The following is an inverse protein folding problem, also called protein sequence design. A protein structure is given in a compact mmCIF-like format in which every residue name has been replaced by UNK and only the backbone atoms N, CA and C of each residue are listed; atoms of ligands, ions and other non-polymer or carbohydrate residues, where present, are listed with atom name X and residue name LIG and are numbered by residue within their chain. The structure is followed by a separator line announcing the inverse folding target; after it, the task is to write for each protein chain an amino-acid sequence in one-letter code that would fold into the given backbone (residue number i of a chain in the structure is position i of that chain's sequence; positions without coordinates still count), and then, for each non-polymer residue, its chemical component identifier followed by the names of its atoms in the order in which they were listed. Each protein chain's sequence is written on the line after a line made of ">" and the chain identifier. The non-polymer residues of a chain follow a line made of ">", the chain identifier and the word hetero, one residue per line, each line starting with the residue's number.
data_IF_892860110223
#
_entry.id   IF_892860110223
#
_cell.length_a   1.000
_cell.length_b   1.000
_cell.length_c   1.000
_cell.angle_alpha   90.00
_cell.angle_beta   90.00
_cell.angle_gamma   90.00
#
_symmetry.space_group_name_H-M   'P 1'
#
loop_
_entity.id
_entity.type
_entity.pdbx_description
1 polymer ?
#
# COMPACT_ATOMS: atom_id res chain seq x y z
N UNK A 1 23.32 -33.14 14.55
CA UNK A 1 22.61 -32.00 15.10
C UNK A 1 23.57 -30.74 13.81
N UNK A 2 22.82 -30.28 13.11
CA UNK A 2 23.30 -28.92 11.77
C UNK A 2 22.85 -27.71 12.12
N UNK A 3 23.78 -26.35 12.54
CA UNK A 3 22.94 -25.23 12.13
C UNK A 3 22.75 -24.57 10.91
N UNK A 4 20.77 -25.20 11.41
CA UNK A 4 19.97 -24.91 9.98
C UNK A 4 19.86 -23.18 10.08
N UNK A 5 20.45 -22.59 9.64
CA UNK A 5 20.37 -21.13 8.97
C UNK A 5 19.15 -21.10 8.09
N UNK A 6 19.05 -21.20 7.59
CA UNK A 6 18.09 -21.22 6.46
C UNK A 6 17.03 -21.60 7.12
N UNK A 7 15.75 -20.72 7.53
CA UNK A 7 14.36 -20.75 7.77
C UNK A 7 13.58 -21.92 6.79
N UNK A 8 13.90 -21.79 5.21
CA UNK A 8 14.13 -22.63 4.16
C UNK A 8 13.96 -24.30 4.18
N UNK A 9 15.22 -24.18 4.43
CA UNK A 9 15.60 -25.53 4.95
C UNK A 9 15.02 -26.08 6.35
N UNK A 10 14.80 -25.30 7.52
CA UNK A 10 14.16 -25.60 8.86
C UNK A 10 12.68 -26.14 8.14
N UNK A 11 11.96 -25.31 7.60
CA UNK A 11 10.55 -25.69 6.91
C UNK A 11 10.14 -26.44 6.07
N UNK A 12 11.35 -27.17 5.19
CA UNK A 12 11.45 -28.43 4.53
C UNK A 12 11.67 -29.46 5.30
N UNK A 13 12.37 -29.54 6.18
CA UNK A 13 12.51 -30.74 7.08
C UNK A 13 11.96 -30.53 8.37
N UNK A 14 10.94 -29.84 8.61
CA UNK A 14 9.90 -29.29 9.71
C UNK A 14 8.71 -30.83 9.01
N UNK A 15 8.33 -30.17 7.20
CA UNK A 15 7.40 -30.49 6.55
C UNK A 15 7.28 -32.58 6.16
N UNK A 16 8.29 -32.66 6.34
CA UNK A 16 8.85 -33.86 5.96
C UNK A 16 8.31 -35.17 7.46
N UNK A 17 8.39 -34.60 8.72
CA UNK A 17 7.63 -34.60 9.75
C UNK A 17 6.67 -34.80 9.80
N UNK A 18 5.84 -33.88 9.04
CA UNK A 18 4.37 -33.31 9.44
C UNK A 18 3.22 -34.11 8.70
N UNK A 19 3.94 -35.23 7.97
CA UNK A 19 3.29 -36.43 7.10
C UNK A 19 2.27 -37.54 7.80
N UNK A 20 1.08 -37.30 7.66
CA UNK A 20 0.34 -38.49 8.72
C UNK A 20 1.06 -40.06 8.01
N UNK A 21 1.08 -40.78 9.06
CA UNK A 21 1.70 -42.32 8.99
C UNK A 21 0.91 -43.34 9.85
N UNK A 22 0.66 -44.58 9.73
CA UNK A 22 0.07 -45.40 10.29
C UNK A 22 1.05 -45.72 11.93
N UNK A 23 0.77 -45.54 13.10
CA UNK A 23 0.94 -45.82 14.06
C UNK A 23 1.56 -44.35 14.88
N UNK A 24 1.60 -43.02 13.84
CA UNK A 24 2.13 -41.97 14.10
C UNK A 24 1.02 -41.35 15.08
N UNK A 25 1.04 -40.94 16.35
CA UNK A 25 0.47 -40.01 17.32
C UNK A 25 0.91 -38.68 17.10
N UNK A 26 1.93 -37.99 17.16
CA UNK A 26 2.37 -37.30 17.05
C UNK A 26 4.03 -36.75 16.50
N UNK A 27 4.49 -35.63 15.79
CA UNK A 27 5.45 -35.44 15.40
C UNK A 27 6.16 -34.88 16.54
N UNK A 28 7.22 -35.32 17.34
CA UNK A 28 8.40 -34.61 18.75
C UNK A 28 9.27 -34.20 17.83
N UNK A 29 9.77 -33.15 18.04
CA UNK A 29 10.99 -32.09 16.96
C UNK A 29 11.54 -31.43 18.49
N UNK A 30 12.87 -32.02 18.43
CA UNK A 30 13.61 -31.46 18.82
C UNK A 30 15.14 -31.17 18.17
N UNK A 31 15.17 -29.50 18.25
CA UNK A 31 15.62 -28.17 18.01
C UNK A 31 16.73 -27.65 18.85
N UNK A 32 17.72 -27.50 18.82
CA UNK A 32 18.93 -27.57 19.74
C UNK A 32 19.66 -26.10 19.74
N UNK A 33 19.49 -25.33 20.33
CA UNK A 33 19.64 -23.92 20.33
C UNK A 33 21.16 -23.91 20.58
N UNK A 34 21.91 -23.38 19.74
CA UNK A 34 23.47 -23.40 20.23
C UNK A 34 24.14 -21.66 20.05
N UNK A 35 24.84 -21.37 21.20
CA UNK A 35 25.19 -20.18 21.51
C UNK A 35 26.53 -19.99 19.88
N UNK A 36 26.81 -20.63 19.11
CA UNK A 36 27.48 -20.93 18.35
C UNK A 36 27.50 -19.62 17.07
N UNK A 37 26.40 -19.00 17.14
CA UNK A 37 26.21 -17.72 15.95
C UNK A 37 25.32 -16.52 16.82
N UNK A 38 26.05 -16.07 18.15
CA UNK A 38 25.29 -14.65 18.34
C UNK A 38 24.69 -13.60 17.31
N UNK A 39 24.71 -14.17 15.94
CA UNK A 39 23.96 -12.90 14.73
C UNK A 39 22.75 -13.73 14.32
N UNK A 40 22.32 -14.88 14.52
CA UNK A 40 21.22 -15.60 13.93
C UNK A 40 19.80 -15.01 14.62
N UNK A 41 19.39 -14.60 13.74
CA UNK A 41 17.53 -14.32 13.90
C UNK A 41 16.73 -15.20 13.51
N UNK A 42 16.00 -15.48 14.90
CA UNK A 42 15.26 -16.38 14.99
C UNK A 42 13.77 -16.16 15.32
N UNK A 43 13.85 -14.75 14.44
CA UNK A 43 12.37 -14.00 14.30
C UNK A 43 11.44 -14.91 13.18
N UNK A 44 11.98 -14.81 12.52
CA UNK A 44 11.18 -15.64 10.66
C UNK A 44 11.05 -16.83 11.24
N UNK A 45 12.00 -17.48 11.70
CA UNK A 45 11.53 -19.32 12.19
C UNK A 45 10.33 -19.03 13.58
N UNK A 46 10.47 -18.63 13.93
CA UNK A 46 9.22 -18.73 14.98
C UNK A 46 8.00 -18.06 15.05
N UNK A 47 8.03 -17.00 13.61
CA UNK A 47 7.09 -16.41 13.29
C UNK A 47 6.32 -17.61 12.26
N UNK A 48 6.90 -18.26 11.55
CA UNK A 48 6.37 -19.32 10.25
C UNK A 48 5.74 -20.58 11.07
N UNK A 49 6.05 -20.81 13.16
CA UNK A 49 5.44 -21.83 13.39
C UNK A 49 3.68 -21.48 14.65
N UNK A 50 3.84 -19.97 14.06
CA UNK A 50 2.26 -19.20 14.92
C UNK A 50 1.08 -19.34 13.79
N UNK A 51 -0.41 -19.03 14.19
CA UNK A 51 -1.28 -18.88 13.22
C UNK A 51 -1.40 -17.85 13.30
N UNK A 52 -1.34 -17.04 13.91
CA UNK A 52 -1.21 -15.12 13.70
C UNK A 52 0.18 -14.52 13.61
N UNK A 53 0.78 -14.09 12.59
CA UNK A 53 1.96 -13.35 12.91
C UNK A 53 1.34 -11.85 13.47
N UNK A 54 0.42 -11.32 14.01
CA UNK A 54 0.64 -9.90 14.25
C UNK A 54 0.77 -9.71 15.98
N UNK A 55 0.92 -10.64 16.61
CA UNK A 55 1.37 -11.02 18.27
C UNK A 55 2.38 -10.22 18.26
N UNK A 56 2.97 -9.72 19.26
CA UNK A 56 4.55 -9.44 19.46
C UNK A 56 5.12 -10.56 19.94
N UNK A 57 6.16 -11.38 18.75
CA UNK A 57 6.76 -12.48 18.56
C UNK A 57 7.79 -12.61 20.14
N UNK A 58 8.12 -11.76 20.61
CA UNK A 58 8.38 -11.29 22.06
C UNK A 58 7.49 -11.24 23.47
N UNK A 59 6.49 -11.19 23.01
CA UNK A 59 5.17 -11.75 24.17
C UNK A 59 4.96 -13.50 24.19
N UNK A 60 4.96 -14.21 22.84
CA UNK A 60 5.32 -15.02 22.27
C UNK A 60 5.97 -16.11 23.14
N UNK A 61 7.22 -15.79 22.82
CA UNK A 61 8.32 -16.02 23.47
C UNK A 61 8.31 -16.28 25.44
N UNK A 62 8.22 -15.32 25.66
CA UNK A 62 7.95 -15.10 27.50
C UNK A 62 6.39 -15.95 27.81
N UNK A 63 5.63 -16.10 26.84
CA UNK A 63 3.98 -16.52 27.55
C UNK A 63 4.23 -17.85 26.83
N UNK A 64 5.03 -18.25 26.05
CA UNK A 64 4.92 -20.27 25.87
C UNK A 64 4.39 -20.33 24.56
N UNK A 65 4.02 -19.63 23.93
CA UNK A 65 3.64 -19.72 22.48
C UNK A 65 2.08 -19.92 22.29
N UNK A 66 1.49 -19.06 22.86
CA UNK A 66 0.10 -18.93 23.46
C UNK A 66 -1.11 -19.13 21.72
N UNK A 67 -0.12 -18.64 20.57
CA UNK A 67 -1.40 -18.82 19.46
C UNK A 67 -0.46 -19.25 18.48
N UNK A 68 -0.27 -20.67 18.90
CA UNK A 68 0.74 -21.77 18.35
C UNK A 68 -0.99 -21.90 17.65
N UNK A 69 -0.34 -23.21 16.47
CA UNK A 69 -1.51 -23.89 15.73
C UNK A 69 -2.36 -24.63 16.50
N UNK A 70 -3.75 -24.92 17.17
CA UNK A 70 -4.64 -25.89 17.69
C UNK A 70 -3.55 -27.63 17.53
N UNK A 71 -3.62 -28.04 18.89
CA UNK A 71 -2.89 -28.90 19.16
C UNK A 71 -1.65 -29.43 18.77
N UNK A 72 -0.95 -28.18 18.50
CA UNK A 72 0.88 -28.10 18.56
C UNK A 72 1.06 -27.16 19.84
N UNK A 73 2.35 -28.03 20.34
CA UNK A 73 3.14 -27.49 21.62
C UNK A 73 4.63 -26.87 21.46
N UNK A 74 4.51 -25.47 22.08
CA UNK A 74 5.78 -25.11 21.99
C UNK A 74 7.16 -24.79 22.92
N UNK A 75 7.61 -25.71 23.29
CA UNK A 75 8.54 -25.47 24.64
C UNK A 75 10.06 -25.09 24.36
N UNK A 76 10.46 -23.86 24.91
CA UNK A 76 11.83 -23.19 25.04
C UNK A 76 12.15 -23.64 26.81
N UNK A 77 13.35 -24.45 26.56
CA UNK A 77 14.20 -24.54 28.08
C UNK A 77 14.51 -23.13 28.08
N UNK A 78 14.90 -23.27 29.32
CA UNK A 78 15.30 -21.69 30.14
C UNK A 78 15.90 -20.59 29.57
N UNK A 79 17.90 -21.83 29.09
CA UNK A 79 18.61 -21.21 28.48
C UNK A 79 18.36 -21.25 27.14
N UNK A 80 17.56 -21.69 26.12
CA UNK A 80 16.96 -21.41 25.00
C UNK A 80 16.76 -19.90 24.85
N UNK A 81 15.38 -19.99 25.38
CA UNK A 81 14.38 -18.92 26.15
C UNK A 81 15.46 -17.75 25.96
N UNK A 82 16.46 -17.38 27.12
CA UNK A 82 17.11 -16.44 27.22
C UNK A 82 18.09 -16.33 25.99
N UNK A 83 18.71 -16.99 25.36
CA UNK A 83 19.07 -16.82 23.97
C UNK A 83 18.57 -16.12 22.96
N UNK A 84 16.93 -16.69 22.76
CA UNK A 84 16.03 -16.20 22.01
C UNK A 84 15.35 -14.51 22.08
N UNK A 85 15.36 -14.64 23.38
CA UNK A 85 15.35 -13.10 23.90
C UNK A 85 16.13 -12.14 23.49
N UNK A 86 17.73 -12.84 23.82
CA UNK A 86 18.63 -11.57 23.56
C UNK A 86 18.70 -11.78 21.58
N UNK A 87 18.61 -12.28 20.83
CA UNK A 87 19.02 -12.59 19.65
C UNK A 87 17.55 -12.06 19.08
N UNK A 88 16.12 -11.64 19.52
CA UNK A 88 15.58 -10.38 19.77
C UNK A 88 15.89 -9.12 20.04
N UNK A 89 16.70 -9.10 21.22
CA UNK A 89 16.86 -7.78 21.65
C UNK A 89 17.86 -7.18 20.67
N UNK A 90 18.53 -8.11 20.14
CA UNK A 90 20.51 -7.81 19.71
C UNK A 90 20.19 -7.72 17.79
N UNK A 91 18.31 -7.96 17.77
CA UNK A 91 18.09 -8.14 16.47
C UNK A 91 18.89 -6.89 15.43
N UNK A 92 19.47 -7.15 14.55
CA UNK A 92 20.35 -5.97 13.51
C UNK A 92 19.39 -5.40 13.08
N UNK A 93 19.26 -4.10 13.06
CA UNK A 93 17.96 -3.47 12.05
C UNK A 93 18.13 -3.88 11.01
N UNK A 94 16.40 -3.73 10.22
CA UNK A 94 16.02 -4.12 9.24
C UNK A 94 16.96 -4.25 8.20
N UNK A 95 17.32 -3.11 7.75
CA UNK A 95 18.37 -2.42 7.15
C UNK A 95 19.47 -3.67 7.11
N UNK A 96 20.53 -3.82 8.14
CA UNK A 96 21.28 -4.64 8.16
C UNK A 96 21.24 -6.21 7.98
N UNK A 97 19.93 -6.36 8.66
CA UNK A 97 19.78 -8.01 8.02
C UNK A 97 19.48 -8.02 6.59
N UNK A 98 19.18 -7.31 5.55
CA UNK A 98 19.11 -6.97 4.78
C UNK A 98 20.38 -7.02 3.79
N UNK A 99 21.03 -5.90 4.08
CA UNK A 99 21.98 -6.12 3.75
C UNK A 99 23.22 -7.45 3.73
N UNK A 100 23.05 -8.53 4.90
CA UNK A 100 23.77 -9.27 5.06
C UNK A 100 23.38 -10.33 4.62
N UNK A 101 21.71 -10.50 4.13
CA UNK A 101 21.34 -11.41 3.37
C UNK A 101 21.61 -11.52 1.81
N UNK A 102 21.10 -9.81 1.60
CA UNK A 102 21.85 -9.47 0.00
C UNK A 102 23.47 -10.58 -0.29
N UNK A 103 24.21 -10.08 0.23
CA UNK A 103 25.57 -10.41 0.08
C UNK A 103 25.86 -11.81 0.10
N UNK A 104 25.02 -12.84 1.10
CA UNK A 104 24.95 -14.30 0.96
C UNK A 104 24.29 -14.81 -0.17
N UNK A 105 23.38 -14.06 -0.60
CA UNK A 105 22.15 -14.59 -1.14
C UNK A 105 22.52 -15.51 -2.12
N UNK A 106 23.21 -15.25 -3.38
CA UNK A 106 24.17 -16.43 -4.43
C UNK A 106 24.46 -17.12 -4.08
N UNK A 107 25.08 -17.41 -2.87
CA UNK A 107 25.63 -18.69 -1.95
C UNK A 107 24.33 -19.97 -1.45
N UNK A 108 23.55 -19.00 -1.11
CA UNK A 108 22.39 -19.46 -0.33
C UNK A 108 21.28 -20.18 -1.07
N UNK A 109 20.95 -19.19 -2.10
CA UNK A 109 19.85 -19.59 -3.25
C UNK A 109 20.23 -20.31 -4.58
N UNK A 110 21.73 -20.44 -5.10
CA UNK A 110 22.21 -20.59 -5.81
C UNK A 110 21.54 -20.01 -7.50
N UNK A 111 21.22 -18.66 -7.25
CA UNK A 111 20.46 -18.13 -8.24
C UNK A 111 21.12 -16.87 -8.53
N UNK A 112 21.09 -16.71 -9.67
CA UNK A 112 21.05 -14.87 -10.01
C UNK A 112 20.49 -14.03 -8.93
N UNK A 113 21.32 -12.94 -8.53
CA UNK A 113 20.41 -11.89 -7.39
C UNK A 113 19.63 -10.86 -8.51
N UNK A 114 18.02 -11.06 -8.16
CA UNK A 114 17.25 -10.14 -8.34
C UNK A 114 16.21 -9.80 -7.05
N UNK A 115 15.54 -8.48 -7.57
CA UNK A 115 14.72 -8.28 -6.80
C UNK A 115 13.49 -9.14 -6.23
N UNK A 116 13.13 -9.54 -7.50
CA UNK A 116 11.51 -10.91 -7.72
C UNK A 116 12.27 -12.04 -6.90
N UNK A 117 13.55 -12.46 -7.10
CA UNK A 117 13.96 -13.69 -6.52
C UNK A 117 14.69 -13.56 -4.99
N UNK A 118 14.81 -12.36 -4.83
CA UNK A 118 15.41 -12.33 -3.90
C UNK A 118 14.42 -12.27 -2.31
N UNK A 119 12.91 -11.56 -2.89
CA UNK A 119 11.89 -11.46 -2.41
C UNK A 119 11.09 -13.09 -1.79
N UNK A 120 11.13 -13.76 -3.00
CA UNK A 120 10.02 -15.14 -2.98
C UNK A 120 11.25 -16.00 -2.39
N UNK A 121 12.29 -16.00 -2.03
CA UNK A 121 13.68 -16.76 -1.38
C UNK A 121 13.14 -16.36 0.35
N UNK A 122 12.96 -15.38 0.58
CA UNK A 122 12.89 -14.63 1.87
C UNK A 122 11.27 -14.43 2.21
N UNK A 123 10.98 -14.87 1.38
CA UNK A 123 9.35 -14.59 1.98
C UNK A 123 8.94 -13.28 2.50
N UNK A 124 9.84 -12.15 1.46
CA UNK A 124 9.32 -10.61 2.23
C UNK A 124 8.50 -9.88 0.68
N UNK A 125 7.82 -9.22 1.37
CA UNK A 125 7.11 -7.95 0.55
C UNK A 125 8.19 -6.98 0.20
N UNK A 126 8.10 -6.63 -0.79
CA UNK A 126 9.01 -5.26 -1.72
C UNK A 126 9.23 -3.98 -0.21
N UNK A 127 7.86 -3.99 0.00
CA UNK A 127 7.63 -2.39 0.73
C UNK A 127 8.47 -2.87 2.64
N UNK A 128 8.69 -4.29 2.68
CA UNK A 128 9.69 -4.37 3.91
C UNK A 128 11.26 -3.22 3.86
N UNK A 129 11.77 -4.29 2.59
CA UNK A 129 12.89 -3.67 1.69
C UNK A 129 13.01 -2.03 1.51
N UNK A 130 11.60 -1.64 0.59
CA UNK A 130 11.88 0.18 0.85
C UNK A 130 11.98 0.56 1.84
N UNK A 131 11.05 0.23 2.89
CA UNK A 131 11.08 0.96 4.27
C UNK A 131 12.63 0.88 5.01
N UNK A 132 13.10 -0.23 4.71
CA UNK A 132 15.08 -0.17 5.07
C UNK A 132 15.47 0.74 4.35
N UNK A 133 15.13 0.99 3.45
CA UNK A 133 15.61 2.13 1.81
C UNK A 133 16.07 1.21 0.60
N UNK A 134 16.50 2.12 -0.32
CA UNK A 134 16.45 2.12 -1.71
C UNK A 134 17.29 0.21 -2.17
N UNK A 135 16.56 -0.17 -3.38
CA UNK A 135 17.87 -1.21 -3.63
C UNK A 135 18.92 -1.07 -3.91
N UNK A 136 18.53 -0.43 -4.67
CA UNK A 136 20.45 0.36 -5.21
C UNK A 136 21.38 0.82 -4.51
N UNK A 137 21.14 1.35 -3.09
CA UNK A 137 22.18 1.45 -2.21
C UNK A 137 22.05 0.48 -1.28
N UNK A 138 20.90 -0.84 -0.85
CA UNK A 138 21.44 -1.61 -0.26
C UNK A 138 22.25 -2.70 -0.95
N UNK A 139 22.20 -2.53 -2.16
CA UNK A 139 23.30 -3.76 -2.97
C UNK A 139 24.96 -3.18 -2.63
N UNK A 140 25.51 -1.95 -2.74
CA UNK A 140 26.09 -0.88 -2.01
C UNK A 140 26.53 -1.52 -1.04
N UNK A 141 25.70 -1.63 0.25
CA UNK A 141 26.15 -1.44 1.30
C UNK A 141 26.75 -3.12 1.81
N UNK A 142 25.78 -4.22 0.47
CA UNK A 142 26.37 -5.41 0.42
C UNK A 142 27.67 -5.97 -0.05
N UNK A 143 28.21 -5.15 -0.64
CA UNK A 143 29.43 -5.07 -1.37
C UNK A 143 28.94 -5.97 -2.84
N UNK A 144 27.96 -5.82 -3.16
CA UNK A 144 27.36 -5.97 -4.47
C UNK A 144 27.49 -5.12 -5.80
N UNK A 145 27.29 -3.58 -5.43
CA UNK A 145 27.77 -2.89 -6.59
C UNK A 145 28.77 -1.66 -6.38
N UNK A 146 29.16 -0.71 -7.28
CA UNK A 146 30.07 0.24 -6.65
C UNK A 146 29.08 1.38 -5.97
N UNK A 147 29.43 2.23 -4.82
CA UNK A 147 29.00 3.71 -4.74
C UNK A 147 28.76 4.64 -5.14
N UNK A 148 27.58 5.13 -5.34
CA UNK A 148 27.26 6.53 -5.99
C UNK A 148 26.98 7.43 -4.94
N UNK A 149 26.59 8.27 -5.65
CA UNK A 149 25.94 9.76 -5.32
C UNK A 149 25.25 10.62 -5.80
N UNK A 150 23.82 10.93 -5.93
CA UNK A 150 22.70 10.87 -6.72
C UNK A 150 21.82 12.10 -5.98
N UNK A 151 21.27 12.90 -6.67
CA UNK A 151 21.03 14.31 -5.47
C UNK A 151 19.30 13.75 -5.49
N UNK A 152 18.76 12.95 -5.88
CA UNK A 152 17.62 12.88 -5.68
C UNK A 152 17.06 11.65 -4.85
N UNK A 153 18.20 10.72 -4.28
CA UNK A 153 18.80 9.52 -3.44
C UNK A 153 17.42 9.36 -2.38
N UNK A 154 17.85 10.91 -1.48
CA UNK A 154 16.77 11.09 -0.11
C UNK A 154 15.34 10.75 -1.03
N UNK A 155 14.94 12.02 -1.54
CA UNK A 155 14.10 12.19 -2.14
C UNK A 155 13.00 10.84 -2.37
N UNK A 156 13.86 9.90 -3.25
CA UNK A 156 13.41 8.64 -3.49
C UNK A 156 12.73 8.05 -2.79
N UNK A 157 13.69 7.71 -1.54
CA UNK A 157 13.75 6.87 -0.49
C UNK A 157 12.44 7.36 0.05
N UNK A 158 12.23 8.76 0.53
CA UNK A 158 11.19 9.08 1.12
C UNK A 158 9.83 8.62 0.46
N UNK A 159 10.00 9.01 -0.80
CA UNK A 159 8.71 8.34 -2.07
C UNK A 159 8.80 6.61 -1.76
N UNK A 160 9.66 6.10 -2.17
CA UNK A 160 9.46 4.47 -2.40
C UNK A 160 8.21 4.25 -1.97
N UNK A 161 7.81 4.05 -0.70
CA UNK A 161 6.27 3.32 -0.54
C UNK A 161 5.03 3.73 -0.89
N UNK A 162 5.35 4.92 -1.65
CA UNK A 162 4.12 5.92 -2.32
C UNK A 162 4.25 5.64 -3.68
N UNK A 163 5.56 5.23 -4.18
CA UNK A 163 6.03 4.56 -5.29
C UNK A 163 5.39 3.08 -5.63
N UNK A 164 5.30 2.06 -4.73
CA UNK A 164 5.50 0.92 -4.62
C UNK A 164 3.62 1.22 -4.25
N UNK A 165 3.09 1.95 -3.75
CA UNK A 165 1.71 2.03 -4.26
C UNK A 165 0.86 2.37 -5.72
N UNK A 166 1.39 2.64 -6.43
CA UNK A 166 0.97 3.14 -7.74
C UNK A 166 0.82 1.60 -8.36
N UNK A 167 -0.34 1.25 -8.96
CA UNK A 167 -1.05 0.23 -9.20
C UNK A 167 -2.41 0.35 -10.84
N UNK A 168 -2.28 1.49 -11.20
CA UNK A 168 -2.29 1.88 -12.20
C UNK A 168 -1.61 1.41 -13.41
N UNK A 169 -2.40 -0.04 -14.68
CA UNK A 169 -1.59 -0.57 -15.68
C UNK A 169 -1.04 0.66 -16.85
N UNK A 170 -2.12 1.79 -17.15
CA UNK A 170 -2.32 2.69 -17.89
C UNK A 170 -0.37 4.08 -17.66
N UNK A 171 -1.45 4.11 -16.05
CA UNK A 171 -0.50 5.01 -15.56
C UNK A 171 1.47 4.53 -15.04
N UNK A 172 1.43 3.21 -15.15
CA UNK A 172 2.98 2.79 -14.78
C UNK A 172 3.64 2.31 -16.10
N UNK A 173 3.13 1.92 -16.88
CA UNK A 173 3.15 1.96 -18.32
C UNK A 173 3.65 3.67 -19.22
N UNK A 174 3.04 4.56 -18.71
CA UNK A 174 3.62 5.72 -19.40
C UNK A 174 4.43 6.42 -18.64
N UNK A 175 4.59 6.48 -17.66
CA UNK A 175 6.16 6.44 -16.74
C UNK A 175 7.18 6.00 -16.78
N UNK A 176 7.05 4.69 -17.02
CA UNK A 176 8.28 3.70 -17.89
C UNK A 176 8.30 4.39 -18.95
N UNK A 177 7.70 4.22 -19.95
CA UNK A 177 7.85 5.00 -21.42
C UNK A 177 8.71 6.23 -20.90
N UNK A 178 8.39 7.12 -20.31
CA UNK A 178 8.99 8.63 -20.11
C UNK A 178 10.44 8.43 -19.50
N UNK A 179 10.69 7.16 -18.28
CA UNK A 179 11.68 7.41 -17.77
C UNK A 179 12.53 6.44 -18.99
N UNK A 180 12.42 5.84 -20.04
CA UNK A 180 12.98 4.84 -20.86
C UNK A 180 13.58 6.04 -22.21
N UNK A 181 12.44 6.93 -23.05
CA UNK A 181 13.25 7.85 -23.80
C UNK A 181 12.64 9.60 -22.93
N UNK A 182 13.03 9.82 -22.16
CA UNK A 182 12.61 11.12 -21.73
C UNK A 182 12.05 12.33 -22.78
N UNK A 183 13.24 12.39 -24.08
CA UNK A 183 13.29 13.53 -24.73
C UNK A 183 12.49 13.12 -26.22
N UNK A 184 11.89 11.74 -25.70
CA UNK A 184 10.51 11.66 -26.98
C UNK A 184 9.35 12.35 -26.47
N UNK A 185 9.01 12.93 -25.14
CA UNK A 185 8.29 13.44 -24.51
C UNK A 185 8.42 15.31 -24.82
N UNK A 186 7.54 16.01 -25.38
CA UNK A 186 7.10 17.38 -25.08
C UNK A 186 6.17 17.78 -24.25
N UNK A 187 6.21 18.52 -22.71
CA UNK A 187 5.06 19.27 -22.58
C UNK A 187 4.36 19.52 -22.95
N UNK A 188 4.27 20.49 -24.20
CA UNK A 188 2.99 20.90 -24.92
C UNK A 188 2.46 20.05 -26.11
N UNK A 189 3.03 18.36 -26.14
CA UNK A 189 2.42 17.86 -26.95
C UNK A 189 1.97 16.72 -26.20
N UNK A 190 1.89 16.45 -24.73
CA UNK A 190 1.22 15.66 -23.78
C UNK A 190 -0.21 16.05 -24.25
N UNK A 191 -1.00 15.14 -24.18
CA UNK A 191 -2.62 14.99 -23.46
C UNK A 191 -2.86 15.83 -22.32
N UNK A 192 -3.57 16.46 -21.60
CA UNK A 192 -4.13 16.27 -20.91
C UNK A 192 -4.57 15.35 -19.38
N UNK A 193 -4.66 14.48 -20.13
CA UNK A 193 -4.20 13.21 -19.24
C UNK A 193 -3.10 12.82 -18.79
N UNK A 194 -1.81 13.12 -20.07
CA UNK A 194 -0.58 12.68 -19.45
C UNK A 194 -0.47 13.38 -18.92
N UNK A 195 -0.37 14.76 -18.79
CA UNK A 195 0.26 15.64 -17.79
C UNK A 195 -0.27 15.70 -16.55
N UNK A 196 -1.84 15.44 -16.14
CA UNK A 196 -2.18 14.65 -15.24
C UNK A 196 -1.60 13.41 -14.31
N UNK A 197 -1.37 12.69 -15.27
CA UNK A 197 -0.40 11.57 -14.72
C UNK A 197 1.14 11.93 -14.27
N UNK A 198 1.49 12.98 -14.90
CA UNK A 198 3.15 13.88 -14.61
C UNK A 198 2.66 14.08 -13.08
N UNK A 199 1.33 15.37 -13.21
CA UNK A 199 1.35 15.93 -11.96
C UNK A 199 1.49 14.98 -10.89
N UNK A 200 0.33 13.68 -10.82
CA UNK A 200 0.31 12.71 -9.74
C UNK A 200 1.69 12.39 -9.11
N UNK A 201 2.27 12.03 -10.34
CA UNK A 201 4.11 11.17 -10.10
C UNK A 201 4.77 12.61 -9.22
N UNK A 202 4.84 13.75 -9.75
CA UNK A 202 5.77 14.71 -8.73
C UNK A 202 4.95 14.71 -7.58
N UNK A 203 3.58 14.65 -7.30
CA UNK A 203 3.36 15.15 -5.79
C UNK A 203 3.50 13.78 -4.91
N UNK A 204 3.33 12.72 -5.85
CA UNK A 204 4.52 11.37 -4.88
C UNK A 204 5.52 11.44 -4.96
N UNK A 205 6.55 11.77 -5.41
CA UNK A 205 8.03 12.16 -4.93
C UNK A 205 8.72 13.01 -3.94
N UNK A 206 7.92 14.53 -4.20
CA UNK A 206 7.83 15.68 -3.81
C UNK A 206 6.41 16.17 -3.26
N UNK A 207 5.63 16.12 -2.26
CA UNK A 207 4.45 15.83 -1.73
C UNK A 207 4.48 17.58 -1.49
N UNK A 208 5.39 18.46 -1.47
CA UNK A 208 5.49 19.77 -1.18
C UNK A 208 5.23 20.77 -2.49
N UNK A 209 5.44 20.18 -3.58
CA UNK A 209 5.69 20.70 -4.78
C UNK A 209 4.54 21.93 -5.50
N UNK A 210 3.20 21.47 -5.02
CA UNK A 210 2.35 22.28 -5.34
C UNK A 210 1.89 23.09 -4.63
N UNK A 211 2.76 23.22 -3.37
CA UNK A 211 2.09 24.44 -2.32
C UNK A 211 2.13 26.11 -2.84
N UNK A 212 2.79 26.35 -3.81
CA UNK A 212 2.94 27.52 -4.18
C UNK A 212 1.78 27.96 -4.72
N UNK A 213 1.25 26.74 -5.89
CA UNK A 213 -0.05 26.79 -6.55
C UNK A 213 -1.25 27.27 -5.70
N UNK A 214 -1.16 26.49 -4.58
CA UNK A 214 -1.88 26.44 -3.93
C UNK A 214 -2.32 27.78 -2.92
N UNK A 215 -1.13 29.17 -3.02
CA UNK A 215 -0.53 30.11 -2.19
C UNK A 215 -0.50 30.40 -1.17
N UNK A 216 0.19 29.05 -0.40
CA UNK A 216 0.34 28.13 0.87
C UNK A 216 2.27 28.95 1.24
N UNK A 217 2.20 29.00 2.62
CA UNK A 217 3.72 28.99 2.85
C UNK A 217 4.35 27.75 2.24
N UNK A 218 5.36 27.78 1.16
CA UNK A 218 6.19 26.91 0.65
C UNK A 218 7.74 26.53 1.96
N UNK A 219 8.10 25.49 2.16
CA UNK A 219 8.76 25.26 2.88
C UNK A 219 9.95 25.21 2.36
N UNK A 220 11.04 26.18 2.91
CA UNK A 220 12.67 26.54 2.59
C UNK A 220 13.22 25.42 1.68
N UNK A 221 13.94 25.69 0.42
CA UNK A 221 14.52 24.11 0.01
C UNK A 221 13.10 23.39 -0.70
N UNK A 222 11.92 23.22 -1.06
CA UNK A 222 11.33 22.88 -1.80
C UNK A 222 11.38 23.00 -3.10
N UNK A 223 11.45 21.41 -3.99
CA UNK A 223 11.74 21.55 -5.01
C UNK A 223 10.97 22.36 -6.04
N UNK A 224 11.22 22.92 -7.03
CA UNK A 224 10.78 23.66 -8.14
C UNK A 224 10.82 22.91 -9.62
N UNK A 225 10.19 22.82 -10.27
CA UNK A 225 9.97 22.62 -11.73
C UNK A 225 8.91 23.29 -12.75
N UNK A 226 9.44 23.70 -13.55
CA UNK A 226 8.95 24.32 -14.57
C UNK A 226 7.73 23.74 -15.37
N UNK A 227 7.72 22.27 -15.59
CA UNK A 227 6.49 21.48 -15.30
C UNK A 227 6.88 20.34 -14.97
N UNK A 228 5.53 18.99 -14.65
CA UNK A 228 5.63 17.95 -14.17
C UNK A 228 6.55 16.59 -15.18
N UNK A 229 6.81 17.10 -16.16
CA UNK A 229 7.37 16.73 -17.17
C UNK A 229 9.39 16.58 -16.73
N UNK A 230 9.70 17.72 -16.40
CA UNK A 230 10.96 17.63 -15.44
C UNK A 230 11.37 17.15 -15.14
N UNK A 231 10.17 16.89 -13.79
CA UNK A 231 10.53 15.28 -12.64
C UNK A 231 11.08 14.23 -13.00
N UNK A 232 10.44 13.54 -14.10
CA UNK A 232 11.19 12.41 -14.52
C UNK A 232 12.49 12.34 -15.46
N UNK A 233 12.60 13.62 -16.32
CA UNK A 233 13.62 14.31 -16.95
C UNK A 233 14.80 14.38 -16.13
N UNK A 234 14.58 14.82 -15.12
CA UNK A 234 15.96 14.93 -13.42
C UNK A 234 16.15 13.89 -13.10
N UNK A 235 15.17 12.81 -12.45
CA UNK A 235 15.49 11.12 -12.49
C UNK A 235 16.03 10.46 -13.14
N UNK A 236 15.56 10.68 -15.10
CA UNK A 236 16.21 9.98 -16.09
C UNK A 236 17.54 9.94 -16.04
N UNK A 237 18.45 11.46 -15.58
CA UNK A 237 18.97 11.31 -15.82
C UNK A 237 20.43 10.81 -14.58
N UNK A 238 19.52 10.53 -14.20
CA UNK A 238 20.36 9.74 -12.78
C UNK A 238 20.37 8.24 -12.86
N UNK A 239 21.39 7.60 -13.10
CA UNK A 239 21.21 6.22 -13.80
C UNK A 239 20.87 5.50 -12.37
N UNK A 240 21.05 5.57 -11.01
CA UNK A 240 20.93 4.65 -10.19
C UNK A 240 18.98 4.75 -9.78
N UNK A 241 18.85 6.07 -9.65
CA UNK A 241 17.41 6.45 -9.14
C UNK A 241 16.52 6.09 -10.19
N UNK A 242 17.07 6.15 -11.67
CA UNK A 242 16.29 5.95 -12.92
C UNK A 242 15.90 4.20 -12.89
N UNK A 243 17.22 3.68 -12.73
CA UNK A 243 17.06 2.36 -12.87
C UNK A 243 15.97 1.94 -10.72
N UNK A 244 16.04 2.43 -10.30
CA UNK A 244 15.29 2.42 -9.01
C UNK A 244 14.16 2.32 -9.33
N UNK A 245 13.62 3.76 -9.72
CA UNK A 245 12.00 4.21 -9.93
C UNK A 245 11.55 2.86 -10.51
N UNK A 246 12.44 2.43 -11.81
CA UNK A 246 11.86 1.65 -13.02
C UNK A 246 11.28 0.05 -12.23
N UNK A 247 12.15 -0.17 -11.43
CA UNK A 247 12.69 -1.63 -10.28
C UNK A 247 11.50 -1.81 -9.94
N UNK A 248 10.75 -0.70 -9.46
CA UNK A 248 9.90 -0.46 -8.29
C UNK A 248 8.47 -0.44 -8.95
N UNK A 249 8.44 0.06 -10.55
CA UNK A 249 7.36 0.50 -11.03
C UNK A 249 7.06 -1.06 -11.89
N UNK A 250 8.04 -1.57 -12.69
CA UNK A 250 7.89 -2.77 -13.15
C UNK A 250 7.74 -4.17 -12.24
N UNK A 251 8.18 -4.19 -11.09
CA UNK A 251 7.90 -4.83 -10.08
C UNK A 251 6.63 -4.80 -9.90
N UNK A 252 5.84 -3.69 -9.62
CA UNK A 252 4.86 -3.17 -9.31
C UNK A 252 3.51 -3.85 -10.57
N UNK A 253 3.60 -3.58 -11.77
CA UNK A 253 3.15 -3.83 -13.12
C UNK A 253 2.89 -5.55 -13.04
N UNK A 254 3.97 -6.37 -12.60
CA UNK A 254 3.89 -7.66 -12.74
C UNK A 254 2.93 -8.23 -11.76
N UNK A 255 3.11 -7.55 -10.71
CA UNK A 255 2.13 -8.20 -9.54
C UNK A 255 0.85 -7.53 -9.36
N UNK A 256 0.32 -6.82 -10.50
CA UNK A 256 -1.02 -6.31 -10.22
C UNK A 256 -2.30 -7.48 -10.71
N UNK A 257 -2.76 -8.07 -10.03
CA UNK A 257 -3.63 -9.35 -9.35
C UNK A 257 -4.88 -8.81 -9.79
N UNK A 258 -5.52 -8.05 -9.92
CA UNK A 258 -7.16 -7.49 -9.93
C UNK A 258 -7.25 -6.88 -11.49
N UNK A 259 -8.69 -6.96 -11.87
CA UNK A 259 -8.80 -6.06 -13.13
C UNK A 259 -8.97 -4.74 -13.03
N UNK A 260 -8.56 -3.45 -13.80
CA UNK A 260 -8.60 -2.32 -14.00
C UNK A 260 -9.50 -1.73 -14.89
N UNK A 261 -9.83 -0.73 -14.87
CA UNK A 261 -10.59 -0.22 -16.16
C UNK A 261 -9.97 1.30 -16.58
N UNK A 262 -10.18 1.80 -17.64
CA UNK A 262 -10.57 3.31 -17.87
C UNK A 262 -12.37 3.52 -18.16
N UNK A 263 -12.45 4.14 -16.63
CA UNK A 263 -13.95 4.57 -16.75
C UNK A 263 -14.30 5.93 -17.55
N UNK A 264 -15.61 6.09 -17.49
CA UNK A 264 -15.82 6.80 -18.78
C UNK A 264 -15.99 8.37 -17.66
N UNK A 265 -15.02 9.02 -17.46
CA UNK A 265 -15.18 10.18 -16.93
C UNK A 265 -15.51 11.23 -17.85
N UNK A 266 -15.59 11.05 -18.99
CA UNK A 266 -16.23 12.45 -19.67
C UNK A 266 -15.37 13.57 -19.55
N UNK A 267 -14.01 13.69 -19.29
CA UNK A 267 -12.85 14.54 -19.25
C UNK A 267 -11.77 13.85 -19.10
N UNK A 268 -10.56 14.29 -19.58
CA UNK A 268 -9.23 13.65 -19.49
C UNK A 268 -9.22 13.16 -18.04
N UNK A 269 -8.99 12.07 -17.66
CA UNK A 269 -8.68 11.62 -16.13
C UNK A 269 -8.08 10.44 -16.07
N UNK A 270 -6.91 10.20 -15.50
CA UNK A 270 -6.02 9.17 -15.62
C UNK A 270 -6.46 8.32 -14.00
N UNK A 271 -7.43 8.27 -13.64
CA UNK A 271 -8.12 7.54 -12.49
C UNK A 271 -8.76 6.38 -13.25
N UNK A 272 -8.07 5.11 -13.04
CA UNK A 272 -8.51 3.82 -13.43
C UNK A 272 -9.54 2.86 -11.91
N UNK A 273 -10.39 2.14 -12.44
CA UNK A 273 -11.44 1.44 -11.77
C UNK A 273 -10.23 0.40 -11.07
N UNK A 274 -10.71 0.05 -9.33
CA UNK A 274 -10.02 -0.96 -9.09
C UNK A 274 -8.14 0.00 -8.11
N UNK A 275 -7.71 0.93 -8.90
CA UNK A 275 -6.26 1.36 -8.47
C UNK A 275 -6.39 2.27 -7.45
N UNK A 276 -5.07 2.65 -6.46
CA UNK A 276 -5.15 3.16 -5.81
C UNK A 276 -4.59 4.31 -5.97
N UNK A 277 -5.04 5.63 -5.15
CA UNK A 277 -5.12 7.41 -5.27
C UNK A 277 -4.47 7.35 -3.81
N UNK A 278 -3.43 8.16 -3.77
CA UNK A 278 -3.51 9.03 -2.26
C UNK A 278 -4.58 10.41 -2.74
N UNK A 279 -5.15 10.95 -2.19
CA UNK A 279 -6.19 11.69 -1.38
C UNK A 279 -5.48 12.88 -2.72
N UNK A 280 -3.79 13.23 -2.88
CA UNK A 280 -3.70 14.44 -3.27
C UNK A 280 -3.88 14.40 -4.92
N UNK A 281 -3.31 12.95 -5.28
CA UNK A 281 -3.20 12.68 -6.55
C UNK A 281 -4.83 12.34 -7.25
N UNK A 282 -5.63 12.26 -6.23
CA UNK A 282 -7.21 12.22 -6.91
C UNK A 282 -7.50 13.63 -7.16
N UNK A 283 -7.41 14.81 -6.50
CA UNK A 283 -7.66 16.01 -6.75
C UNK A 283 -6.69 16.57 -8.22
N UNK A 284 -5.26 16.40 -8.00
CA UNK A 284 -4.88 16.37 -9.21
C UNK A 284 -5.32 16.27 -10.34
N UNK A 285 -5.46 14.78 -10.43
CA UNK A 285 -6.50 13.58 -11.30
C UNK A 285 -7.84 14.22 -11.72
N UNK A 286 -8.44 15.00 -11.38
CA UNK A 286 -9.64 16.29 -11.49
C UNK A 286 -9.43 17.56 -11.68
N UNK A 287 -8.11 17.81 -11.49
CA UNK A 287 -7.91 19.05 -12.24
C UNK A 287 -7.32 20.02 -11.29
N UNK A 288 -7.33 19.65 -9.94
CA UNK A 288 -7.27 20.76 -9.48
C UNK A 288 -5.77 20.41 -9.16
N UNK A 289 -5.82 22.19 -9.22
CA UNK A 289 -3.83 22.97 -9.01
C UNK A 289 -3.51 22.71 -7.48
N UNK A 290 -4.45 23.25 -6.29
CA UNK A 290 -4.31 23.16 -4.91
C UNK A 290 -4.75 21.73 -4.28
N UNK A 291 -4.54 20.73 -4.54
CA UNK A 291 -5.15 18.99 -3.62
C UNK A 291 -4.92 19.38 -2.34
N UNK A 292 -3.37 19.55 -1.76
CA UNK A 292 -3.18 20.22 -0.41
C UNK A 292 -4.49 21.12 0.54
N UNK A 293 -4.92 21.93 -0.12
CA UNK A 293 -6.20 22.49 0.44
C UNK A 293 -7.08 22.17 0.85
N UNK A 294 -7.15 20.72 0.17
CA UNK A 294 -8.43 19.88 0.16
C UNK A 294 -8.75 19.30 2.01
N UNK A 295 -9.30 19.26 3.02
CA UNK A 295 -9.36 19.16 4.42
C UNK A 295 -10.34 17.81 4.19
N UNK A 296 -11.58 18.19 3.41
CA UNK A 296 -12.90 17.32 3.74
C UNK A 296 -12.77 16.12 2.97
N UNK A 297 -13.37 14.90 3.37
CA UNK A 297 -13.70 13.39 3.24
C UNK A 297 -14.64 13.67 1.77
N UNK A 298 -15.12 14.92 1.53
CA UNK A 298 -16.24 14.41 0.31
C UNK A 298 -16.10 16.51 0.06
N UNK A 299 -16.32 16.48 -1.25
CA UNK A 299 -15.59 17.42 -2.18
C UNK A 299 -16.65 17.39 -3.75
N UNK A 300 -17.14 18.37 -3.69
CA UNK A 300 -17.88 18.71 -5.03
C UNK A 300 -16.51 19.80 -6.17
N UNK A 301 -16.70 19.05 -7.35
CA UNK A 301 -15.94 19.91 -8.26
C UNK A 301 -16.43 20.42 -9.11
N UNK A 302 -17.00 21.51 -8.94
CA UNK A 302 -17.79 22.04 -10.12
C UNK A 302 -17.30 22.16 -11.28
N UNK A 303 -15.94 22.44 -11.37
CA UNK A 303 -15.37 22.37 -12.96
C UNK A 303 -15.86 21.38 -13.26
N UNK A 304 -15.56 20.04 -13.02
CA UNK A 304 -15.94 18.98 -13.96
C UNK A 304 -17.36 17.77 -13.37
N UNK A 305 -17.89 18.72 -12.33
CA UNK A 305 -19.34 18.23 -12.05
C UNK A 305 -19.83 16.70 -11.24
N UNK A 306 -18.37 16.54 -10.50
CA UNK A 306 -18.04 15.38 -9.87
C UNK A 306 -17.75 15.43 -8.26
N UNK A 307 -18.71 14.74 -7.71
CA UNK A 307 -19.03 15.10 -6.36
C UNK A 307 -17.63 13.38 -6.09
N UNK A 308 -16.83 14.07 -4.93
CA UNK A 308 -15.82 12.79 -5.08
C UNK A 308 -16.11 12.26 -3.18
N UNK A 309 -16.73 11.34 -3.46
CA UNK A 309 -16.33 10.88 -1.71
C UNK A 309 -15.29 9.91 -0.84
N UNK A 310 -14.22 10.44 -0.27
CA UNK A 310 -13.60 9.50 0.42
C UNK A 310 -14.13 9.02 1.55
N UNK A 311 -13.89 7.31 2.13
CA UNK A 311 -14.50 7.05 2.64
C UNK A 311 -13.20 5.73 3.39
N UNK A 312 -13.59 5.62 4.75
CA UNK A 312 -12.40 4.69 5.55
C UNK A 312 -13.25 4.12 6.38
N UNK A 313 -13.48 2.42 6.10
CA UNK A 313 -14.22 1.52 6.66
C UNK A 313 -14.10 1.46 7.86
N UNK A 314 -12.97 1.31 8.32
CA UNK A 314 -12.40 0.92 9.75
C UNK A 314 -12.14 2.48 10.55
N UNK A 315 -13.49 2.63 11.24
CA UNK A 315 -12.65 3.95 12.04
C UNK A 315 -11.91 3.22 13.32
N UNK A 316 -10.95 3.73 14.09
CA UNK A 316 -10.46 3.01 15.14
C UNK A 316 -10.79 2.91 16.10
N UNK A 317 -10.60 1.66 17.01
CA UNK A 317 -10.95 1.39 18.66
C UNK A 317 -11.07 2.74 19.94
N UNK A 318 -10.37 3.72 19.52
CA UNK A 318 -10.01 4.39 20.63
C UNK A 318 -10.84 5.50 20.35
N UNK A 319 -11.81 5.64 19.30
CA UNK A 319 -12.95 6.76 19.13
C UNK A 319 -13.97 5.55 18.83
N UNK A 320 -15.08 6.24 19.86
CA UNK A 320 -16.57 5.28 19.29
C UNK A 320 -16.78 4.02 20.12
N UNK A 321 -18.56 4.42 20.69
CA UNK A 321 -18.90 3.01 21.47
C UNK A 321 -19.50 1.94 20.62
N UNK A 322 -19.26 0.63 21.23
CA UNK A 322 -20.37 -0.14 20.13
C UNK A 322 -21.38 0.00 19.39
N UNK A 323 -22.22 1.04 19.94
CA UNK A 323 -23.39 1.11 19.18
C UNK A 323 -23.36 2.14 17.70
N UNK A 324 -22.17 2.57 17.48
CA UNK A 324 -21.96 3.45 16.63
C UNK A 324 -21.42 3.03 15.17
N UNK A 325 -21.11 1.53 15.57
CA UNK A 325 -20.44 0.71 14.33
C UNK A 325 -21.17 1.05 12.95
N UNK A 326 -20.05 1.29 12.12
CA UNK A 326 -20.14 1.41 10.45
C UNK A 326 -21.33 2.36 10.10
N UNK A 327 -20.97 3.54 9.92
CA UNK A 327 -21.56 5.06 8.89
C UNK A 327 -21.51 4.33 7.20
N UNK A 328 -20.02 3.85 7.08
CA UNK A 328 -19.76 3.53 5.65
C UNK A 328 -19.28 1.72 5.27
N UNK A 329 -20.17 1.04 4.66
CA UNK A 329 -20.01 -0.12 4.27
C UNK A 329 -20.65 -0.70 3.24
N UNK A 330 -19.77 -1.62 2.73
CA UNK A 330 -20.77 -2.28 1.35
C UNK A 330 -21.22 -3.26 2.09
N UNK A 331 -22.71 -3.61 1.23
CA UNK A 331 -23.98 -4.31 1.78
C UNK A 331 -23.66 -5.61 1.17
N UNK A 332 -23.29 -5.39 -0.21
CA UNK A 332 -23.30 -6.41 -1.32
C UNK A 332 -22.06 -6.30 -2.07
N UNK A 333 -21.96 -6.88 -3.28
CA UNK A 333 -20.79 -6.50 -4.15
C UNK A 333 -20.94 -5.26 -5.18
N UNK A 334 -22.75 -5.12 -5.17
CA UNK A 334 -23.61 -3.71 -6.17
C UNK A 334 -23.52 -2.60 -5.05
N UNK A 335 -23.66 -2.78 -4.12
CA UNK A 335 -24.21 -1.59 -3.20
C UNK A 335 -23.41 -1.38 -1.92
N UNK A 336 -23.10 0.18 -1.65
CA UNK A 336 -22.63 0.53 -0.54
C UNK A 336 -23.67 1.54 0.29
N UNK A 337 -23.27 1.08 1.60
CA UNK A 337 -23.87 2.35 2.43
C UNK A 337 -23.26 3.74 2.70
N UNK A 338 -23.56 4.61 2.77
CA UNK A 338 -22.86 5.64 3.02
C UNK A 338 -23.60 7.03 3.76
N UNK A 339 -22.94 7.61 4.79
CA UNK A 339 -23.95 8.68 5.48
C UNK A 339 -22.65 9.84 5.01
N UNK A 340 -24.14 10.94 5.01
CA UNK A 340 -23.73 12.40 4.40
C UNK A 340 -22.83 12.80 6.06
N UNK A 341 -22.43 14.23 5.69
CA UNK A 341 -21.87 15.41 6.61
C UNK A 341 -23.33 15.43 7.44
N UNK A 342 -23.18 15.69 9.07
CA UNK A 342 -24.28 16.22 10.13
C UNK A 342 -25.25 17.46 9.28
N UNK A 343 -24.93 18.32 8.50
CA UNK A 343 -25.37 19.44 7.75
C UNK A 343 -26.48 19.17 6.77
N UNK A 344 -26.25 18.08 6.26
CA UNK A 344 -26.48 17.64 4.47
C UNK A 344 -27.74 17.05 4.52
N UNK A 345 -28.71 17.69 4.57
CA UNK A 345 -30.60 17.53 3.97
C UNK A 345 -30.76 17.12 2.56
N UNK A 346 -31.84 15.99 2.39
CA UNK A 346 -32.51 15.85 1.46
C UNK A 346 -32.71 17.12 0.24
N UNK A 347 -33.30 18.07 1.07
CA UNK A 347 -33.89 19.46 0.13
C UNK A 347 -32.41 20.52 0.02
N UNK A 348 -31.01 20.30 0.38
CA UNK A 348 -30.68 20.95 0.08
C UNK A 348 -29.52 20.83 -1.40
N UNK A 349 -28.92 21.58 -1.56
CA UNK A 349 -28.60 21.82 -3.15
C UNK A 349 -27.27 20.37 -3.28
N UNK A 350 -26.66 20.15 -2.26
CA UNK A 350 -26.24 19.15 -1.72
C UNK A 350 -26.96 17.71 -1.76
N UNK A 351 -27.88 17.38 -1.13
CA UNK A 351 -28.62 16.21 -0.99
C UNK A 351 -29.62 16.04 -2.35
N UNK A 352 -30.05 17.10 -2.76
CA UNK A 352 -30.21 16.97 -3.91
C UNK A 352 -29.91 16.48 -5.71
N UNK A 353 -28.60 16.57 -5.38
CA UNK A 353 -27.79 16.22 -6.19
C UNK A 353 -27.21 14.93 -5.82
N UNK A 354 -27.11 14.41 -4.62
CA UNK A 354 -27.12 13.08 -4.32
C UNK A 354 -28.52 11.89 -4.76
N UNK A 355 -29.38 12.35 -4.30
CA UNK A 355 -30.75 11.71 -4.97
C UNK A 355 -30.38 11.57 -6.36
N UNK A 356 -30.53 13.19 -7.45
CA UNK A 356 -30.31 13.10 -8.63
C UNK A 356 -29.54 12.71 -9.68
N UNK A 357 -28.38 12.74 -9.32
CA UNK A 357 -26.98 12.82 -9.97
C UNK A 357 -27.20 13.92 -11.51
N UNK A 358 -27.75 15.13 -10.54
CA UNK A 358 -27.90 16.31 -11.27
C UNK A 358 -27.45 17.57 -10.63
N UNK A 359 -26.93 18.70 -10.99
CA UNK A 359 -26.23 19.98 -10.34
C UNK A 359 -27.62 21.00 -11.06
N UNK A 360 -28.66 21.37 -9.81
CA UNK A 360 -29.52 22.10 -10.02
C UNK A 360 -29.23 23.75 -10.32
N UNK A 361 -27.93 24.02 -10.05
CA UNK A 361 -27.33 25.56 -10.13
C UNK A 361 -27.01 25.58 -11.89
N UNK A 362 -26.57 24.65 -12.37
CA UNK A 362 -25.81 24.43 -13.57
C UNK A 362 -26.31 24.01 -14.77
N UNK A 363 -27.45 23.01 -14.39
CA UNK A 363 -28.62 22.52 -14.88
C UNK A 363 -27.76 21.60 -16.13
N UNK A 364 -26.86 20.84 -15.18
CA UNK A 364 -26.03 19.60 -16.21
C UNK A 364 -25.79 18.37 -15.17
N UNK A 365 -25.55 17.40 -15.96
CA UNK A 365 -25.58 15.64 -15.12
C UNK A 365 -24.15 16.08 -14.22
N UNK A 366 -24.43 15.77 -12.98
CA UNK A 366 -23.16 15.00 -12.20
C UNK A 366 -23.03 14.06 -11.70
N UNK A 367 -21.70 13.57 -11.39
CA UNK A 367 -21.14 12.28 -11.63
C UNK A 367 -20.84 12.09 -9.81
N UNK A 368 -21.10 10.74 -9.09
CA UNK A 368 -20.52 10.60 -7.59
C UNK A 368 -19.45 9.68 -7.96
N UNK A 369 -18.19 9.99 -7.65
CA UNK A 369 -17.27 9.16 -7.38
C UNK A 369 -16.61 8.54 -6.55
N UNK A 370 -16.81 6.90 -5.94
CA UNK A 370 -16.79 6.76 -4.50
C UNK A 370 -15.14 6.37 -4.70
N UNK A 371 -14.56 6.91 -3.64
CA UNK A 371 -13.14 5.88 -3.20
C UNK A 371 -13.21 5.33 -2.05
N UNK A 372 -12.19 4.66 -1.65
CA UNK A 372 -12.38 3.66 -0.53
C UNK A 372 -11.15 3.16 0.06
N UNK A 373 -11.27 3.37 1.33
CA UNK A 373 -9.98 2.43 2.07
C UNK A 373 -9.97 2.14 3.60
N UNK A 374 -9.65 0.48 3.98
CA UNK A 374 -10.28 -0.46 4.77
C UNK A 374 -9.81 0.83 6.32
N UNK A 375 -8.31 1.21 6.42
CA UNK A 375 -8.08 2.09 7.60
C UNK A 375 -6.99 3.36 7.07
N UNK A 376 -7.17 4.34 8.30
CA UNK A 376 -6.53 5.91 7.68
C UNK A 376 -4.67 5.41 7.41
N UNK A 377 -3.92 4.18 8.34
CA UNK A 377 -2.98 3.85 7.93
C UNK A 377 -2.50 2.41 8.41
N UNK A 378 -1.33 2.07 7.86
CA UNK A 378 -0.89 0.62 8.30
C UNK A 378 0.17 0.61 8.94
N UNK A 379 1.34 -0.44 8.76
CA UNK A 379 3.03 -0.08 9.43
C UNK A 379 3.81 0.08 8.33
N UNK A 380 3.16 0.79 6.87
CA UNK A 380 3.98 1.12 5.86
C UNK A 380 3.09 2.68 5.91
N UNK A 381 2.43 2.85 6.22
CA UNK A 381 2.32 4.32 6.36
C UNK A 381 0.20 4.73 6.01
N UNK A 382 0.15 6.33 5.56
CA UNK A 382 -1.04 6.53 5.37
C UNK A 382 -1.87 5.88 3.97
N UNK A 383 -2.93 4.77 4.01
CA UNK A 383 -3.16 4.01 3.45
C UNK A 383 -4.00 4.93 2.28
N UNK A 384 -3.90 4.42 0.62
CA UNK A 384 -4.34 4.83 -0.84
C UNK A 384 -5.85 4.21 -0.63
N UNK A 385 -6.33 5.39 -1.17
CA UNK A 385 -8.06 4.86 -1.47
C UNK A 385 -7.92 4.28 -3.04
N UNK A 386 -8.57 3.23 -2.90
CA UNK A 386 -9.25 2.57 -4.62
C UNK A 386 -10.12 3.43 -4.77
N UNK A 387 -10.30 3.32 -5.86
CA UNK A 387 -11.31 3.89 -6.53
C UNK A 387 -12.66 2.80 -7.30
N UNK A 388 -14.00 2.69 -6.41
CA UNK A 388 -14.26 1.72 -6.78
C UNK A 388 -15.89 1.90 -7.61
N UNK A 389 -15.76 3.10 -8.42
CA UNK A 389 -16.38 3.63 -9.67
C UNK A 389 -16.90 4.72 -9.15
N UNK A 390 -18.23 5.15 -9.82
CA UNK A 390 -19.54 5.78 -10.45
C UNK A 390 -20.38 5.39 -9.66
N UNK A 391 -21.20 6.15 -8.72
CA UNK A 391 -22.46 5.95 -8.06
C UNK A 391 -23.72 6.57 -8.38
N UNK A 392 -24.63 5.57 -7.98
CA UNK A 392 -26.09 6.06 -8.38
C UNK A 392 -27.08 5.60 -7.26
N UNK A 393 -27.73 6.80 -7.05
CA UNK A 393 -28.55 7.07 -5.48
C UNK A 393 -29.65 5.74 -5.77
N UNK A 394 -29.68 4.98 -4.73
CA UNK A 394 -31.04 3.91 -5.02
C UNK A 394 -32.06 4.22 -3.80
N UNK A 395 -31.78 4.74 -2.44
CA UNK A 395 -32.27 5.24 -1.70
C UNK A 395 -32.10 6.08 -0.32
N UNK A 396 -32.78 6.85 -0.01
CA UNK A 396 -32.14 7.13 0.89
C UNK A 396 -32.92 7.29 1.90
N UNK A 397 -32.68 7.66 3.13
CA UNK A 397 -33.19 7.85 4.39
C UNK A 397 -32.68 8.88 5.38
N UNK A 398 -33.81 9.20 6.69
CA UNK A 398 -33.05 10.39 7.88
C UNK A 398 -32.94 11.95 6.75
N UNK A 399 -32.28 12.61 7.89
CA UNK A 399 -31.95 14.40 7.44
C UNK A 399 -31.13 14.93 7.84
N UNK A 400 -30.32 14.41 9.09
CA UNK A 400 -28.99 14.92 9.27
C UNK A 400 -28.44 14.05 10.38
N UNK A 401 -27.35 13.39 9.74
CA UNK A 401 -27.38 13.43 8.62
C UNK A 401 -28.12 12.57 7.50
N UNK A 402 -28.19 12.63 6.45
CA UNK A 402 -28.17 11.65 5.30
C UNK A 402 -27.99 10.45 4.92
N UNK A 403 -28.42 8.97 5.39
CA UNK A 403 -28.24 7.97 4.82
C UNK A 403 -28.22 7.50 3.55
N UNK A 404 -27.41 6.77 2.69
CA UNK A 404 -27.55 6.58 1.38
C UNK A 404 -27.16 5.58 0.98
N UNK A 405 -28.17 4.53 -0.14
CA UNK A 405 -27.63 3.06 -0.47
C UNK A 405 -27.46 3.46 -1.89
N UNK A 406 -26.33 3.56 -2.22
CA UNK A 406 -25.25 3.53 -3.83
C UNK A 406 -25.28 2.43 -4.38
N UNK A 407 -26.03 2.54 -5.19
CA UNK A 407 -25.73 1.75 -6.35
C UNK A 407 -24.59 1.91 -7.52
N UNK A 408 -23.48 0.82 -7.49
CA UNK A 408 -22.42 0.76 -8.26
C UNK A 408 -22.53 0.67 -9.95
N UNK A 409 -21.73 1.17 -10.41
CA UNK A 409 -21.40 0.94 -12.02
C UNK A 409 -20.89 -0.40 -12.29
N UNK A 410 -19.66 -0.67 -11.13
CA UNK A 410 -18.61 -2.08 -11.29
C UNK A 410 -19.17 -2.46 -9.65
N UNK A 411 -18.67 -4.00 -10.09
CA UNK A 411 -18.66 -4.99 -8.41
C UNK A 411 -17.55 -4.37 -7.66
N UNK A 412 -17.92 -4.59 -6.48
CA UNK A 412 -17.04 -3.84 -5.19
C UNK A 412 -16.21 -5.31 -5.44
N UNK A 413 -14.60 -4.89 -5.28
CA UNK A 413 -13.48 -6.12 -5.32
C UNK A 413 -13.85 -6.69 -3.75
N UNK A 414 -13.68 -8.19 -3.58
CA UNK A 414 -14.29 -9.21 -2.53
C UNK A 414 -13.21 -8.77 -1.64
N UNK A 415 -11.95 -7.59 -1.60
CA UNK A 415 -11.10 -7.64 -0.36
C UNK A 415 -12.30 -5.96 0.58
N UNK A 416 -12.75 -5.59 -0.34
CA UNK A 416 -13.93 -4.61 0.67
C UNK A 416 -15.31 -4.49 1.02
N UNK A 417 -15.41 -6.12 0.31
CA UNK A 417 -17.06 -6.63 0.58
C UNK A 417 -16.77 -7.06 2.48
N UNK A 418 -17.44 -6.26 2.70
CA UNK A 418 -17.30 -7.11 4.31
C UNK A 418 -18.02 -8.85 4.48
N UNK A 419 -17.06 -9.36 5.11
CA UNK A 419 -17.21 -10.63 5.16
C UNK A 419 -17.93 -10.58 6.09
N UNK A 420 -19.64 -10.69 6.38
CA UNK A 420 -19.79 -10.57 7.30
C UNK A 420 -19.95 -12.32 7.91
N UNK A 421 -19.00 -12.30 9.06
CA UNK A 421 -19.14 -13.41 9.94
C UNK A 421 -20.18 -14.13 9.87
N UNK A 422 -20.50 -15.27 9.76
CA UNK A 422 -21.39 -16.18 10.00
C UNK A 422 -21.42 -15.90 11.63
N UNK A 423 -22.50 -15.34 11.84
CA UNK A 423 -22.79 -15.51 13.36
C UNK A 423 -24.12 -16.49 12.74
N UNK A 424 -23.72 -17.69 12.93
CA UNK A 424 -24.29 -18.89 13.30
C UNK A 424 -25.29 -18.82 14.32
N UNK A 425 -26.78 -18.46 14.29
CA UNK A 425 -27.75 -18.73 14.91
C UNK A 425 -29.15 -19.62 13.91
#
# INVERSE_FOLDING_TARGET
>A
LRPTQSLTIFMQQLGRGLRLAPGKECLTVLDFIGQQNRSYDFAPKLRALLAHPSASLRAEVEEGFPEAPKGCYIQLERVAQECVLESLKRARGARARLVCALASFQEDAGEELTLERFCAFHHLDIRDILKAGLWERLLVEAGLAAGFAEQDEEDIAKAALRLCAIDSRRWIRFLLAVLQEPGRFSWDMLTAEQQRMLDMFQITVWPDSFRRQAHMKTREGSREFGNSLQCLEEIAAEPHMAREVNRILSYRLDHIDFIDEEPGWGFPCPLDLHCQYSRDQIFLALGRKDPQNMRQGVAYLRDCHVDVLLNTLVKSDKEFSPETRYEDYSIDAWHFHWQSQNKTTPESETGRRYQTGWDPKDKVPAKIALFVRERKADQYGTQAYTFLGFVHCESTSGSRPMNIVWKLDAPIPARFIQKTARLAG
#
